data_IF_091107026142
#
_entry.id   IF_091107026142
#
_cell.length_a   1.000
_cell.length_b   1.000
_cell.length_c   1.000
_cell.angle_alpha   90.00
_cell.angle_beta   90.00
_cell.angle_gamma   90.00
#
_symmetry.space_group_name_H-M   'P 1'
#
loop_
_entity.id
_entity.type
_entity.pdbx_description
1 polymer ?
#
# COMPACT_ATOMS: atom_id res chain seq x y z
N UNK A 1 3.05 -1.71 19.58
CA UNK A 1 2.97 -2.00 17.82
C UNK A 1 1.89 -2.31 17.93
N UNK A 2 0.93 -1.45 16.94
CA UNK A 2 -0.91 -1.59 16.76
C UNK A 2 -0.62 -2.86 15.56
N UNK A 3 -0.65 -3.75 15.19
CA UNK A 3 0.04 -4.69 14.19
C UNK A 3 -1.30 -5.00 13.38
N UNK A 4 -2.33 -3.42 12.80
CA UNK A 4 -3.18 -3.69 12.15
C UNK A 4 -3.29 -5.01 10.73
N UNK A 5 -4.28 -5.57 10.64
CA UNK A 5 -4.06 -6.45 9.73
C UNK A 5 -3.79 -5.31 8.05
N UNK A 6 -2.66 -5.75 7.42
CA UNK A 6 -2.26 -5.67 6.23
C UNK A 6 -3.82 -5.66 5.25
N UNK A 7 -3.81 -4.31 4.42
CA UNK A 7 -5.46 -4.14 3.88
C UNK A 7 -4.94 -3.50 2.18
N UNK A 8 -3.81 -3.37 2.24
CA UNK A 8 -3.51 -2.80 0.45
C UNK A 8 -2.53 -3.39 0.41
N UNK A 9 -2.38 -3.05 -1.34
CA UNK A 9 -1.46 -3.45 -2.36
C UNK A 9 -0.44 -2.20 -2.81
N UNK A 10 0.67 -2.23 -2.62
CA UNK A 10 1.42 -1.42 -3.72
C UNK A 10 1.22 -1.69 -5.02
N UNK A 11 0.87 -0.98 -6.27
CA UNK A 11 0.98 -1.95 -7.76
C UNK A 11 2.21 -1.71 -8.53
N UNK A 12 2.82 -0.28 -8.32
CA UNK A 12 3.98 0.15 -8.80
C UNK A 12 4.87 0.78 -7.94
N UNK A 13 5.98 1.73 -8.66
CA UNK A 13 7.17 2.32 -8.10
C UNK A 13 7.65 1.60 -6.93
N UNK A 14 8.36 2.24 -5.89
CA UNK A 14 9.80 1.62 -4.83
C UNK A 14 9.16 0.27 -4.17
N UNK A 15 7.73 0.28 -4.06
CA UNK A 15 7.50 -0.92 -3.46
C UNK A 15 6.55 -1.46 -3.89
N UNK A 16 6.68 -1.76 -5.13
CA UNK A 16 5.53 -2.82 -6.10
C UNK A 16 5.93 -4.28 -5.40
N UNK A 17 4.20 -4.67 -5.18
CA UNK A 17 4.26 -6.08 -4.89
C UNK A 17 4.02 -5.76 -3.18
N UNK A 18 4.78 -5.02 -2.26
CA UNK A 18 3.83 -4.74 -0.88
C UNK A 18 2.63 -4.86 -0.50
N UNK A 19 2.66 -5.30 0.75
CA UNK A 19 1.45 -5.43 1.39
C UNK A 19 1.53 -4.52 2.22
N UNK A 20 0.55 -3.57 2.64
CA UNK A 20 0.72 -2.31 3.70
C UNK A 20 -0.49 -2.28 4.76
N UNK A 21 -0.44 -1.36 5.36
CA UNK A 21 -2.03 -0.83 6.04
C UNK A 21 -2.47 0.13 5.53
N UNK A 22 -3.64 0.98 4.96
CA UNK A 22 -3.70 2.23 4.98
C UNK A 22 -4.67 2.53 6.06
N UNK A 23 -5.04 3.36 6.34
CA UNK A 23 -6.64 3.78 7.23
C UNK A 23 -7.27 4.32 6.18
N UNK A 24 -7.08 5.17 5.93
CA UNK A 24 -7.58 6.05 4.94
C UNK A 24 -8.46 5.30 3.12
N UNK A 25 -9.23 5.64 2.84
CA UNK A 25 -9.91 5.07 1.73
C UNK A 25 -10.07 5.61 0.72
N UNK A 26 -9.75 6.78 0.50
CA UNK A 26 -9.40 7.79 -0.75
C UNK A 26 -8.33 8.92 -0.26
N UNK A 27 -7.37 9.16 -1.47
CA UNK A 27 -6.35 10.47 -1.73
C UNK A 27 -5.14 9.85 -1.28
N UNK A 28 -4.13 10.54 -1.11
CA UNK A 28 -2.80 10.06 -1.41
C UNK A 28 -2.28 9.56 -0.06
N UNK A 29 -1.72 8.54 0.37
CA UNK A 29 -1.19 8.02 1.36
C UNK A 29 0.83 7.96 1.25
N UNK A 30 1.45 8.25 2.65
CA UNK A 30 2.65 8.06 2.86
C UNK A 30 2.83 6.46 2.92
N UNK A 31 3.39 5.86 2.17
CA UNK A 31 4.09 4.05 3.05
C UNK A 31 5.33 4.57 2.96
N UNK A 32 5.08 3.68 4.19
CA UNK A 32 6.55 3.50 5.15
C UNK A 32 7.69 2.55 4.27
N UNK A 33 8.79 2.34 4.04
CA UNK A 33 9.53 1.57 3.48
C UNK A 33 9.52 -0.15 4.07
N UNK A 34 8.74 -0.84 3.33
CA UNK A 34 8.29 -2.10 3.97
C UNK A 34 9.43 -2.68 4.42
N UNK A 35 10.79 -3.04 3.92
CA UNK A 35 11.83 -3.54 4.00
C UNK A 35 12.78 -3.07 5.27
N UNK A 36 12.32 -1.49 5.76
CA UNK A 36 13.00 -0.76 6.56
C UNK A 36 14.71 -0.55 6.03
N UNK A 37 14.94 -1.37 4.68
CA UNK A 37 16.30 -1.08 4.19
C UNK A 37 16.78 0.33 3.70
N UNK A 38 15.71 0.95 3.18
CA UNK A 38 16.36 2.40 2.96
C UNK A 38 15.72 3.88 3.57
N UNK A 39 14.49 3.52 4.87
CA UNK A 39 14.51 4.01 5.87
C UNK A 39 13.39 4.93 5.23
N UNK A 40 12.69 4.96 3.70
CA UNK A 40 12.18 6.15 3.16
C UNK A 40 10.91 6.00 3.51
N UNK A 41 9.91 6.86 2.61
CA UNK A 41 8.63 7.04 2.63
C UNK A 41 8.33 7.14 1.04
N UNK A 42 7.30 6.15 0.55
CA UNK A 42 6.85 7.17 -0.41
C UNK A 42 5.65 7.21 -0.88
N UNK A 43 5.22 8.41 -2.02
CA UNK A 43 3.59 8.40 -1.93
C UNK A 43 3.13 7.73 -2.72
N UNK A 44 1.87 7.46 -2.59
CA UNK A 44 1.03 6.47 -3.37
C UNK A 44 -0.72 7.29 -3.38
N UNK A 45 -1.11 6.52 -4.31
CA UNK A 45 -2.50 7.14 -4.21
C UNK A 45 -3.30 6.06 -4.30
N UNK A 46 -4.40 6.04 -3.31
CA UNK A 46 -5.42 5.21 -3.27
C UNK A 46 -6.59 5.41 -4.37
N UNK A 47 -6.40 4.12 -4.89
CA UNK A 47 -7.55 3.59 -5.61
C UNK A 47 -8.88 2.74 -5.49
N UNK A 48 -9.86 3.03 -6.32
CA UNK A 48 -11.08 2.04 -6.48
C UNK A 48 -10.86 1.12 -6.59
N UNK A 49 -9.59 0.41 -7.00
CA UNK A 49 -9.29 -1.10 -7.57
C UNK A 49 -9.27 -1.18 -6.65
N UNK A 50 -9.40 -3.05 -6.54
CA UNK A 50 -9.79 -3.90 -5.46
C UNK A 50 -8.93 -5.48 -6.28
N UNK A 51 -8.12 -5.95 -5.28
CA UNK A 51 -7.36 -7.48 -5.70
C UNK A 51 -7.56 -8.15 -4.66
N UNK A 52 -8.28 -9.15 -5.27
CA UNK A 52 -8.76 -10.61 -4.35
C UNK A 52 -7.47 -11.61 -4.29
N UNK A 53 -7.03 -11.84 -3.41
CA UNK A 53 -5.93 -12.89 -3.11
C UNK A 53 -6.70 -14.01 -2.33
N UNK A 54 -6.54 -15.10 -2.61
CA UNK A 54 -6.93 -16.43 -2.29
C UNK A 54 -6.62 -16.54 -1.00
N UNK A 55 -5.73 -16.28 -0.03
CA UNK A 55 -5.65 -16.70 1.55
C UNK A 55 -6.43 -15.70 1.98
N UNK A 56 -7.38 -14.88 1.52
CA UNK A 56 -7.90 -14.03 2.54
C UNK A 56 -9.21 -13.56 1.94
N UNK A 57 -9.96 -13.26 3.02
CA UNK A 57 -11.38 -12.97 2.43
C UNK A 57 -11.41 -11.57 2.38
N UNK A 58 -11.23 -10.61 2.55
CA UNK A 58 -11.31 -9.57 2.36
C UNK A 58 -10.03 -8.83 1.11
N UNK A 59 -10.98 -8.10 0.05
CA UNK A 59 -9.90 -8.03 -0.88
C UNK A 59 -8.85 -6.73 -0.51
N UNK A 60 -7.95 -6.66 -1.72
CA UNK A 60 -6.64 -5.27 -0.90
C UNK A 60 -6.64 -4.12 -1.89
N UNK A 61 -7.23 -3.12 -1.01
CA UNK A 61 -7.15 -1.84 -1.86
C UNK A 61 -6.09 -1.71 -2.89
N UNK A 62 -5.63 -1.73 -4.24
CA UNK A 62 -5.19 -1.24 -4.79
C UNK A 62 -4.11 0.40 -4.70
N UNK A 63 -3.25 0.55 -4.55
CA UNK A 63 -2.68 1.81 -4.21
C UNK A 63 -1.58 1.76 -5.74
N UNK A 64 -1.35 3.06 -6.12
CA UNK A 64 -0.58 3.25 -7.26
C UNK A 64 0.38 4.05 -7.05
N UNK A 65 1.58 4.52 -7.67
CA UNK A 65 2.85 5.32 -7.05
C UNK A 65 2.15 6.18 -7.71
N UNK A 66 3.01 7.86 -7.26
CA UNK A 66 2.69 9.20 -7.67
C UNK A 66 3.37 10.22 -8.43
N UNK A 67 4.80 9.13 -8.52
CA UNK A 67 5.81 9.73 -8.94
C UNK A 67 6.83 10.73 -7.52
N UNK A 68 7.31 11.08 -7.75
CA UNK A 68 8.58 11.83 -7.26
C UNK A 68 8.34 13.40 -8.45
N UNK A 69 7.40 13.84 -7.71
CA UNK A 69 7.24 15.74 -8.93
C UNK A 69 8.12 16.78 -8.26
#
# INVERSE_FOLDING_TARGET
>A
MITGERNALCLDGPYHGALVRVEQDVGAVEVPDPTEAFGGRARYRITRERVHHPSRHAPFVVLRWTGDD
#
